data_IF_374689229546
#
_entry.id   IF_374689229546
#
_cell.length_a   1.000
_cell.length_b   1.000
_cell.length_c   1.000
_cell.angle_alpha   90.00
_cell.angle_beta   90.00
_cell.angle_gamma   90.00
#
_symmetry.space_group_name_H-M   'P 1'
#
loop_
_entity.id
_entity.type
_entity.pdbx_description
1 polymer ?
#
# COMPACT_ATOMS: atom_id res chain seq x y z
N UNK A 1 -46.67 -43.69 63.96
CA UNK A 1 -45.89 -44.36 62.60
C UNK A 1 -46.02 -43.39 61.16
N UNK A 2 -45.31 -43.77 60.44
CA UNK A 2 -45.27 -43.41 59.16
C UNK A 2 -44.85 -42.17 59.01
N UNK A 3 -43.70 -41.52 57.79
CA UNK A 3 -42.39 -42.41 57.34
C UNK A 3 -41.38 -41.66 56.89
N UNK A 4 -40.59 -41.36 57.43
CA UNK A 4 -39.31 -40.68 56.89
C UNK A 4 -38.89 -42.07 55.70
N UNK A 5 -37.87 -41.28 54.35
CA UNK A 5 -37.41 -42.01 52.96
C UNK A 5 -37.99 -42.20 52.39
N UNK A 6 -37.94 -41.79 50.99
CA UNK A 6 -36.29 -41.15 50.42
C UNK A 6 -36.61 -40.81 49.07
N UNK A 7 -35.99 -39.60 48.87
CA UNK A 7 -35.53 -38.90 47.93
C UNK A 7 -35.40 -39.72 46.72
N UNK A 8 -36.22 -39.82 45.35
CA UNK A 8 -35.87 -40.89 43.97
C UNK A 8 -34.94 -39.66 43.39
N UNK A 9 -33.57 -40.00 43.74
CA UNK A 9 -32.68 -39.41 42.67
C UNK A 9 -32.89 -40.44 41.25
N UNK A 10 -33.55 -40.26 40.28
CA UNK A 10 -33.72 -40.79 39.57
C UNK A 10 -31.88 -40.52 38.36
N UNK A 11 -31.81 -41.45 38.56
CA UNK A 11 -30.04 -41.37 37.76
C UNK A 11 -30.23 -41.81 36.24
N UNK A 12 -30.30 -40.42 35.66
CA UNK A 12 -30.28 -40.42 34.32
C UNK A 12 -28.68 -41.07 33.93
N UNK A 13 -28.44 -42.12 33.70
CA UNK A 13 -27.84 -42.76 33.16
C UNK A 13 -27.43 -41.96 31.80
N UNK A 14 -26.23 -41.38 31.93
CA UNK A 14 -25.66 -40.66 30.51
C UNK A 14 -24.50 -42.51 29.99
N UNK A 15 -25.42 -42.75 29.11
CA UNK A 15 -24.90 -43.96 28.35
C UNK A 15 -23.62 -42.78 27.40
N UNK A 16 -21.85 -42.92 27.99
CA UNK A 16 -21.30 -42.37 27.08
C UNK A 16 -21.31 -43.35 25.50
N UNK A 17 -21.21 -42.88 24.36
CA UNK A 17 -20.99 -43.48 23.39
C UNK A 17 -19.68 -44.74 23.29
N UNK A 18 -19.89 -45.81 23.44
CA UNK A 18 -18.73 -46.55 23.85
C UNK A 18 -18.30 -47.10 22.30
N UNK A 19 -16.96 -46.29 22.00
CA UNK A 19 -16.08 -46.15 21.17
C UNK A 19 -15.44 -47.85 21.20
N UNK A 20 -16.42 -48.80 20.71
CA UNK A 20 -15.80 -50.10 20.49
C UNK A 20 -16.44 -51.37 20.03
N UNK A 21 -16.94 -50.92 18.61
CA UNK A 21 -17.74 -51.98 17.82
C UNK A 21 -16.98 -52.20 16.52
N UNK A 22 -16.44 -53.56 16.74
CA UNK A 22 -15.43 -53.98 15.91
C UNK A 22 -15.79 -53.80 14.52
N UNK A 23 -15.01 -53.25 13.64
CA UNK A 23 -15.89 -53.24 12.32
C UNK A 23 -15.21 -54.21 11.77
N UNK A 24 -16.72 -54.40 10.94
CA UNK A 24 -16.54 -55.96 9.55
C UNK A 24 -15.64 -55.72 9.13
N UNK A 25 -14.71 -56.96 8.07
CA UNK A 25 -13.78 -56.98 7.54
C UNK A 25 -14.02 -55.75 5.52
N UNK A 26 -15.29 -56.06 5.37
CA UNK A 26 -15.70 -55.38 3.94
C UNK A 26 -15.92 -53.69 4.61
N UNK A 27 -16.28 -53.26 5.67
CA UNK A 27 -15.99 -51.95 6.01
C UNK A 27 -15.08 -51.15 6.05
N UNK A 28 -13.65 -52.19 6.71
CA UNK A 28 -12.27 -51.88 6.52
C UNK A 28 -11.87 -51.32 5.55
N UNK A 29 -12.31 -52.51 4.34
CA UNK A 29 -11.59 -52.67 3.09
C UNK A 29 -12.48 -51.30 2.26
N UNK A 30 -13.33 -50.73 2.37
CA UNK A 30 -14.34 -49.39 1.86
C UNK A 30 -13.39 -48.62 2.59
N UNK A 31 -13.27 -47.85 3.48
CA UNK A 31 -12.57 -47.33 4.05
C UNK A 31 -11.23 -46.80 3.33
N UNK A 32 -10.50 -47.92 3.78
CA UNK A 32 -8.97 -48.09 2.69
C UNK A 32 -9.42 -47.54 1.27
N UNK A 33 -10.02 -48.02 0.61
CA UNK A 33 -10.20 -47.34 -0.53
C UNK A 33 -10.99 -46.55 -0.93
N UNK A 34 -11.60 -45.40 -0.06
CA UNK A 34 -11.79 -44.41 0.08
C UNK A 34 -10.52 -43.59 0.16
N UNK A 35 -9.80 -43.84 1.70
CA UNK A 35 -8.33 -43.09 2.25
C UNK A 35 -7.68 -43.23 0.95
N UNK A 36 -7.40 -44.06 0.23
CA UNK A 36 -6.56 -44.16 -0.97
C UNK A 36 -6.50 -43.52 -2.08
N UNK A 37 -7.78 -42.92 -2.48
CA UNK A 37 -8.63 -42.20 -3.37
C UNK A 37 -8.13 -40.67 -2.83
N UNK A 38 -8.80 -40.49 -1.60
CA UNK A 38 -8.85 -39.05 -1.16
C UNK A 38 -7.51 -38.32 -0.38
N UNK A 39 -6.75 -39.12 0.50
CA UNK A 39 -6.07 -38.39 0.99
C UNK A 39 -4.88 -38.09 0.20
N UNK A 40 -4.56 -38.85 -1.07
CA UNK A 40 -3.53 -37.88 -2.26
C UNK A 40 -3.48 -36.57 -2.20
N UNK A 41 -5.44 -36.46 -3.00
CA UNK A 41 -5.65 -35.11 -3.47
C UNK A 41 -5.69 -33.99 -2.50
N UNK A 42 -6.50 -34.60 -1.06
CA UNK A 42 -6.03 -33.63 -0.09
C UNK A 42 -5.05 -33.16 0.52
N UNK A 43 -3.97 -34.18 0.57
CA UNK A 43 -2.29 -33.37 0.54
C UNK A 43 -1.76 -32.71 -0.28
N UNK A 44 -2.09 -33.43 -1.42
CA UNK A 44 -2.21 -31.91 -2.75
C UNK A 44 -2.44 -30.54 -2.85
N UNK A 45 -3.61 -30.88 -2.52
CA UNK A 45 -4.46 -29.58 -2.14
C UNK A 45 -4.18 -28.20 -1.20
N UNK A 46 -3.67 -29.18 0.12
CA UNK A 46 -3.34 -28.30 1.20
C UNK A 46 -1.82 -28.01 0.68
N UNK A 47 -0.66 -28.91 0.46
CA UNK A 47 0.27 -28.29 -0.02
C UNK A 47 0.59 -27.14 -1.11
N UNK A 48 -0.61 -27.18 -2.20
CA UNK A 48 -0.72 -26.36 -3.31
C UNK A 48 -0.91 -24.82 -2.54
N UNK A 49 -2.27 -25.40 -1.61
CA UNK A 49 -2.70 -23.90 -0.78
C UNK A 49 -1.70 -22.73 -0.24
N UNK A 50 -0.96 -24.37 0.64
CA UNK A 50 -0.27 -23.47 1.76
C UNK A 50 1.10 -22.73 0.68
N UNK A 51 1.43 -23.14 0.08
CA UNK A 51 2.67 -22.41 -1.13
C UNK A 51 1.93 -21.72 -1.94
N UNK A 52 0.74 -21.53 -2.63
CA UNK A 52 0.08 -20.25 -3.35
C UNK A 52 -0.15 -19.16 -2.46
N UNK A 53 -0.53 -19.62 -1.33
CA UNK A 53 -1.01 -18.16 -0.27
C UNK A 53 0.37 -17.37 0.12
N UNK A 54 1.81 -18.38 0.57
CA UNK A 54 2.60 -17.59 0.95
C UNK A 54 3.39 -17.21 -0.82
N UNK A 55 3.62 -17.58 -1.18
CA UNK A 55 4.11 -17.39 -2.55
C UNK A 55 3.02 -15.83 -3.23
N UNK A 56 1.82 -15.94 -3.22
CA UNK A 56 1.04 -14.73 -3.63
C UNK A 56 1.25 -13.89 -2.95
N UNK A 57 1.24 -13.57 -1.47
CA UNK A 57 1.45 -12.90 -0.53
C UNK A 57 3.00 -12.07 -0.63
N UNK A 58 4.11 -12.60 -0.86
CA UNK A 58 5.27 -12.39 -0.91
C UNK A 58 5.49 -12.04 -2.34
N UNK A 59 4.93 -12.32 -3.24
CA UNK A 59 4.64 -11.61 -4.70
C UNK A 59 3.78 -9.96 -4.22
N UNK A 60 2.94 -10.23 -3.62
CA UNK A 60 2.08 -8.46 -3.24
C UNK A 60 3.02 -7.71 -2.55
N UNK A 61 3.78 -8.49 -1.51
CA UNK A 61 4.46 -7.70 -0.56
C UNK A 61 5.70 -6.95 -2.09
N UNK A 62 6.06 -7.69 -2.23
CA UNK A 62 7.52 -7.37 -3.37
C UNK A 62 6.90 -6.38 -4.55
N UNK A 63 5.50 -6.50 -4.78
CA UNK A 63 5.10 -5.60 -5.83
C UNK A 63 4.81 -4.26 -5.41
N UNK A 64 4.32 -4.00 -4.31
CA UNK A 64 3.96 -3.03 -3.51
C UNK A 64 5.28 -1.99 -2.86
N UNK A 65 6.01 -2.88 -2.57
CA UNK A 65 7.65 -2.36 -2.46
C UNK A 65 8.09 -1.83 -3.24
N UNK A 66 8.34 -2.94 -4.51
CA UNK A 66 8.79 -2.10 -6.09
C UNK A 66 7.96 -0.46 -6.55
N UNK A 67 6.65 -0.52 -6.21
CA UNK A 67 5.63 0.41 -6.87
C UNK A 67 5.93 1.32 -5.72
N UNK A 68 6.58 1.51 -4.89
CA UNK A 68 6.95 2.68 -3.11
C UNK A 68 8.56 2.96 -3.88
N UNK A 69 9.37 2.29 -3.87
CA UNK A 69 10.71 2.33 -4.96
C UNK A 69 10.39 3.93 -6.34
N UNK A 70 9.24 3.24 -6.98
CA UNK A 70 9.34 3.39 -8.43
C UNK A 70 8.97 4.99 -8.42
N UNK A 71 7.91 5.03 -6.91
CA UNK A 71 7.27 6.37 -6.79
C UNK A 71 8.26 7.50 -5.69
N UNK A 72 9.06 6.94 -5.40
CA UNK A 72 9.95 7.73 -4.50
C UNK A 72 10.47 8.28 -5.42
N UNK A 73 11.39 7.12 -6.50
CA UNK A 73 12.18 7.44 -7.58
C UNK A 73 11.87 8.62 -8.58
N UNK A 74 10.31 8.81 -8.99
CA UNK A 74 9.89 9.33 -9.92
C UNK A 74 9.87 11.25 -9.03
N UNK A 75 9.40 11.00 -7.95
CA UNK A 75 9.56 12.01 -6.95
C UNK A 75 10.61 12.68 -6.45
N UNK A 76 11.62 12.17 -6.42
CA UNK A 76 12.66 12.43 -6.26
C UNK A 76 13.52 13.10 -7.52
N UNK A 77 13.49 12.25 -8.76
CA UNK A 77 13.48 12.99 -9.93
C UNK A 77 12.82 14.42 -10.42
N UNK A 78 11.53 14.35 -9.98
CA UNK A 78 11.25 15.69 -10.46
C UNK A 78 11.17 17.07 -9.40
N UNK A 79 11.49 16.42 -7.99
CA UNK A 79 12.24 17.55 -7.32
C UNK A 79 13.64 17.79 -7.49
N UNK A 80 14.27 17.14 -7.89
CA UNK A 80 15.67 17.24 -8.39
C UNK A 80 15.72 18.18 -9.91
N UNK A 81 14.78 17.94 -10.89
CA UNK A 81 14.49 19.12 -11.80
C UNK A 81 13.77 20.28 -11.35
N UNK A 82 13.65 20.25 -10.96
CA UNK A 82 12.68 21.62 -10.20
C UNK A 82 13.78 22.44 -9.21
N UNK A 83 14.59 21.90 -8.62
CA UNK A 83 15.73 22.33 -7.92
C UNK A 83 16.56 22.79 -9.61
N UNK A 84 16.83 22.36 -9.83
CA UNK A 84 18.02 22.68 -11.38
C UNK A 84 17.10 23.77 -11.90
N UNK A 85 15.92 23.86 -12.13
CA UNK A 85 15.25 25.05 -12.61
C UNK A 85 14.97 26.27 -11.47
N UNK A 86 15.70 25.80 -10.31
CA UNK A 86 15.31 27.10 -9.26
C UNK A 86 16.86 28.00 -9.46
N UNK A 87 17.53 27.00 -9.60
CA UNK A 87 19.04 26.85 -9.65
C UNK A 87 19.62 27.84 -11.04
N UNK A 88 19.30 27.61 -12.06
CA UNK A 88 19.05 28.11 -13.44
C UNK A 88 18.42 29.44 -13.15
N UNK A 89 17.35 29.54 -12.91
CA UNK A 89 16.54 31.19 -12.30
C UNK A 89 17.19 31.80 -11.55
N UNK A 90 18.22 31.42 -10.40
CA UNK A 90 18.36 32.45 -9.54
C UNK A 90 19.47 32.87 -9.90
N UNK A 91 20.61 32.10 -11.01
CA UNK A 91 21.63 32.62 -11.74
C UNK A 91 21.48 33.38 -12.62
N UNK A 92 20.72 34.23 -13.00
CA UNK A 92 20.19 35.12 -14.16
C UNK A 92 20.14 36.17 -13.92
N UNK A 93 20.89 36.98 -14.19
CA UNK A 93 21.24 38.51 -14.24
C UNK A 93 20.16 39.35 -14.03
N UNK A 94 19.11 38.87 -14.36
CA UNK A 94 17.73 39.76 -14.10
C UNK A 94 17.14 39.41 -12.56
N UNK A 95 17.85 38.46 -12.01
CA UNK A 95 17.91 38.67 -10.76
C UNK A 95 18.92 38.08 -9.48
N UNK A 96 19.94 38.01 -10.29
CA UNK A 96 21.08 38.26 -9.46
C UNK A 96 21.38 40.14 -9.26
N UNK A 97 20.93 41.20 -10.59
CA UNK A 97 21.46 42.74 -10.30
C UNK A 97 19.96 42.79 -10.77
N UNK A 98 18.64 42.48 -9.75
CA UNK A 98 17.66 43.25 -10.48
C UNK A 98 17.24 44.63 -10.64
N UNK A 99 18.09 45.21 -10.43
CA UNK A 99 17.57 47.50 -10.19
C UNK A 99 18.62 47.02 -11.83
N UNK A 100 19.03 46.69 -12.38
CA UNK A 100 19.37 47.05 -14.07
C UNK A 100 18.71 46.61 -14.84
N UNK A 101 17.59 46.16 -14.36
CA UNK A 101 16.22 45.76 -15.12
C UNK A 101 15.03 46.30 -14.72
N UNK A 102 13.85 46.99 -15.97
CA UNK A 102 13.19 47.10 -15.61
C UNK A 102 11.61 45.97 -15.13
N UNK A 103 10.96 46.49 -14.49
CA UNK A 103 9.70 45.34 -13.94
C UNK A 103 9.43 44.58 -14.99
N UNK A 104 9.11 45.64 -16.14
CA UNK A 104 8.46 44.62 -17.59
C UNK A 104 9.68 43.08 -17.62
N UNK A 105 10.47 43.63 -18.10
CA UNK A 105 11.67 42.58 -18.85
C UNK A 105 11.90 41.44 -17.74
N UNK A 106 11.57 41.88 -16.11
CA UNK A 106 11.73 40.77 -14.81
C UNK A 106 10.88 39.53 -15.46
N UNK A 107 9.21 40.42 -15.55
CA UNK A 107 8.13 39.65 -15.34
C UNK A 107 8.25 38.77 -16.97
N UNK A 108 8.49 39.55 -18.02
CA UNK A 108 8.71 38.84 -18.82
C UNK A 108 9.87 37.43 -19.02
N UNK A 109 10.54 37.35 -18.88
CA UNK A 109 11.36 36.56 -18.51
C UNK A 109 11.05 35.31 -17.52
N UNK A 110 10.26 35.66 -16.76
CA UNK A 110 9.72 34.43 -15.71
C UNK A 110 8.30 33.61 -16.96
N UNK A 111 7.47 35.05 -17.33
CA UNK A 111 6.46 34.45 -18.46
C UNK A 111 6.91 33.51 -19.50
N UNK A 112 8.36 33.57 -20.14
CA UNK A 112 8.88 33.02 -20.94
C UNK A 112 9.26 31.25 -20.63
N UNK A 113 10.11 31.41 -19.30
CA UNK A 113 10.33 30.21 -18.59
C UNK A 113 8.38 29.12 -18.27
N UNK A 114 7.85 29.97 -17.69
CA UNK A 114 6.71 29.32 -17.46
C UNK A 114 6.06 28.71 -18.62
N UNK A 115 6.33 29.38 -19.31
CA UNK A 115 5.21 29.01 -20.76
C UNK A 115 6.09 27.78 -21.58
N UNK A 116 7.67 27.69 -21.27
CA UNK A 116 8.28 26.73 -22.45
C UNK A 116 8.39 25.92 -21.32
N UNK A 117 7.84 25.24 -20.03
CA UNK A 117 8.30 23.99 -19.55
C UNK A 117 6.82 23.60 -19.18
N UNK A 118 5.67 24.44 -18.92
CA UNK A 118 3.97 24.31 -18.98
C UNK A 118 3.91 23.87 -17.55
N UNK A 119 4.53 23.00 -16.67
CA UNK A 119 4.14 22.25 -15.58
C UNK A 119 3.88 23.38 -14.15
N UNK A 120 4.37 24.45 -14.87
CA UNK A 120 4.62 25.73 -13.18
C UNK A 120 2.98 26.36 -13.80
N UNK A 121 2.13 26.53 -11.97
CA UNK A 121 0.74 27.32 -12.60
C UNK A 121 1.34 28.84 -12.09
N UNK A 122 2.01 29.36 -11.41
CA UNK A 122 3.34 30.49 -11.03
C UNK A 122 4.55 30.50 -11.11
N UNK A 123 5.50 31.26 -10.83
CA UNK A 123 7.15 31.54 -10.89
C UNK A 123 6.81 33.01 -10.17
N UNK A 124 7.64 32.90 -9.16
CA UNK A 124 7.98 34.40 -8.27
C UNK A 124 9.35 33.90 -7.51
N UNK A 125 9.99 35.18 -7.93
CA UNK A 125 11.12 35.74 -6.92
C UNK A 125 10.89 36.99 -6.26
N UNK A 126 11.23 36.89 -4.96
CA UNK A 126 11.46 37.57 -3.82
C UNK A 126 12.70 38.07 -2.89
N UNK A 127 12.99 39.33 -2.84
CA UNK A 127 13.99 39.75 -2.00
C UNK A 127 13.84 38.84 -0.39
N UNK A 128 15.34 39.12 -0.36
CA UNK A 128 15.22 38.22 1.53
C UNK A 128 14.36 39.43 2.39
N UNK A 129 13.76 40.24 2.34
CA UNK A 129 12.73 40.75 2.85
C UNK A 129 11.29 40.68 2.61
N UNK A 130 10.96 39.76 1.84
CA UNK A 130 10.17 39.07 1.27
C UNK A 130 8.78 39.95 0.17
N UNK A 131 9.98 41.19 -0.33
CA UNK A 131 9.15 41.90 -1.42
C UNK A 131 9.43 41.20 -3.12
N UNK A 132 8.11 41.10 -3.82
CA UNK A 132 7.99 40.82 -4.85
C UNK A 132 9.46 41.83 -5.75
N UNK A 133 10.32 40.53 -6.35
CA UNK A 133 11.28 41.34 -7.29
C UNK A 133 10.06 41.29 -8.45
N UNK A 134 9.55 40.04 -9.24
CA UNK A 134 9.07 39.58 -10.23
C UNK A 134 8.08 38.40 -9.83
N UNK A 135 6.60 38.17 -10.54
CA UNK A 135 5.77 37.39 -10.47
C UNK A 135 4.94 37.29 -11.69
N UNK A 136 4.75 36.15 -12.49
CA UNK A 136 4.39 35.77 -13.29
C UNK A 136 2.06 36.02 -12.99
N UNK A 137 1.58 36.29 -13.89
CA UNK A 137 0.33 36.79 -13.22
C UNK A 137 -0.77 35.90 -12.46
N UNK A 138 -0.58 34.64 -12.83
CA UNK A 138 -1.65 33.76 -12.46
C UNK A 138 -0.99 33.99 -10.65
N UNK A 139 0.04 34.22 -10.12
CA UNK A 139 0.09 34.39 -9.11
C UNK A 139 -0.16 35.75 -8.32
N UNK A 140 -0.51 36.97 -8.53
CA UNK A 140 -0.35 38.30 -8.05
C UNK A 140 -1.88 38.39 -7.59
N UNK A 141 -1.33 38.50 -6.03
CA UNK A 141 -2.44 38.59 -5.47
C UNK A 141 -3.35 40.24 -5.22
N UNK A 142 -4.14 40.44 -5.83
CA UNK A 142 -4.67 41.64 -6.13
C UNK A 142 -4.65 42.24 -4.45
#
# INVERSE_FOLDING_TARGET
>A
MNNRKQANLNSVKSSSPSMGKSLTLKTKATLLAIAIGTIPVLVTGATSYYFANKTITKDAILLEEERAIELQDKIGRFLQERIGDIQVLTGLEVFVHPEKFTQQEKVEILERIQKAYKVYDSIAVFDLKGNVIAQTDKGKKT
#
